data_IF_197911673079
#
_entry.id   IF_197911673079
#
_cell.length_a   1.000
_cell.length_b   1.000
_cell.length_c   1.000
_cell.angle_alpha   90.00
_cell.angle_beta   90.00
_cell.angle_gamma   90.00
#
_symmetry.space_group_name_H-M   'P 1'
#
loop_
_entity.id
_entity.type
_entity.pdbx_description
1 polymer ?
#
# COMPACT_ATOMS: atom_id res chain seq x y z
N UNK A 1 -8.23 -35.19 -18.43
CA UNK A 1 -8.11 -33.75 -19.12
C UNK A 1 -8.32 -33.72 -16.78
N UNK A 2 -8.01 -32.48 -16.47
CA UNK A 2 -8.14 -32.15 -15.32
C UNK A 2 -9.81 -31.29 -15.21
N UNK A 3 -10.36 -31.56 -14.48
CA UNK A 3 -11.35 -30.36 -13.99
C UNK A 3 -11.37 -29.54 -13.93
N UNK A 4 -11.50 -28.03 -14.59
CA UNK A 4 -11.46 -26.61 -14.21
C UNK A 4 -12.39 -26.43 -12.72
N UNK A 5 -11.34 -26.25 -11.92
CA UNK A 5 -12.16 -26.13 -10.91
C UNK A 5 -11.57 -24.66 -10.49
N UNK A 6 -12.82 -23.46 -10.10
CA UNK A 6 -12.92 -22.26 -9.83
C UNK A 6 -12.46 -21.95 -8.14
N UNK A 7 -11.77 -21.44 -7.63
CA UNK A 7 -11.87 -20.82 -6.26
C UNK A 7 -12.77 -19.85 -5.81
N UNK A 8 -13.15 -18.45 -6.46
CA UNK A 8 -13.98 -17.57 -6.10
C UNK A 8 -15.15 -18.06 -6.89
N UNK A 9 -16.87 -17.50 -5.44
CA UNK A 9 -17.79 -17.82 -5.64
C UNK A 9 -18.08 -17.14 -7.09
N UNK A 10 -17.33 -15.85 -7.83
CA UNK A 10 -17.91 -15.32 -9.08
C UNK A 10 -17.41 -15.69 -10.13
N UNK A 11 -16.17 -16.64 -10.24
CA UNK A 11 -15.90 -17.09 -11.71
C UNK A 11 -16.89 -18.53 -11.22
N UNK A 12 -16.81 -19.07 -10.40
CA UNK A 12 -18.25 -20.60 -10.50
C UNK A 12 -19.43 -19.46 -11.23
N UNK A 13 -19.87 -18.28 -10.61
CA UNK A 13 -21.38 -17.98 -11.43
C UNK A 13 -21.14 -17.84 -13.03
N UNK A 14 -19.72 -17.17 -13.04
CA UNK A 14 -19.47 -16.82 -14.60
C UNK A 14 -19.21 -18.16 -15.49
N UNK A 15 -18.76 -19.11 -14.93
CA UNK A 15 -18.68 -20.37 -15.35
C UNK A 15 -20.03 -21.27 -16.19
N UNK A 16 -20.55 -21.24 -14.69
CA UNK A 16 -22.37 -21.80 -14.84
C UNK A 16 -23.02 -20.96 -16.05
N UNK A 17 -22.38 -19.56 -16.51
CA UNK A 17 -23.49 -19.13 -17.58
C UNK A 17 -22.87 -19.28 -18.58
N UNK A 18 -21.57 -19.25 -18.32
CA UNK A 18 -20.85 -20.08 -19.81
C UNK A 18 -21.37 -20.96 -20.66
N UNK A 19 -21.52 -22.14 -19.32
CA UNK A 19 -21.95 -23.82 -19.55
C UNK A 19 -23.28 -23.63 -19.84
N UNK A 20 -24.55 -22.48 -19.47
CA UNK A 20 -25.61 -22.13 -20.45
C UNK A 20 -25.64 -21.76 -21.52
N UNK A 21 -24.88 -20.75 -21.66
CA UNK A 21 -24.71 -20.04 -23.04
C UNK A 21 -24.32 -20.17 -24.29
N UNK A 22 -23.33 -21.12 -24.00
CA UNK A 22 -22.18 -21.89 -25.33
C UNK A 22 -22.47 -23.04 -25.20
N UNK A 23 -22.40 -24.03 -26.36
CA UNK A 23 -22.22 -25.01 -26.62
C UNK A 23 -20.54 -25.37 -26.50
N UNK A 24 -21.22 -27.01 -26.38
CA UNK A 24 -19.60 -27.64 -25.47
C UNK A 24 -18.13 -27.64 -25.76
N UNK A 25 -17.54 -27.30 -26.66
CA UNK A 25 -16.31 -26.60 -27.57
C UNK A 25 -16.03 -25.28 -26.92
N UNK A 26 -17.48 -24.48 -27.30
CA UNK A 26 -16.66 -22.67 -27.21
C UNK A 26 -16.79 -22.71 -25.50
N UNK A 27 -17.23 -23.26 -24.83
CA UNK A 27 -17.65 -22.98 -23.31
C UNK A 27 -16.38 -23.63 -22.68
N UNK A 28 -16.02 -24.82 -23.08
CA UNK A 28 -14.27 -25.32 -22.78
C UNK A 28 -13.27 -24.02 -23.26
N UNK A 29 -13.13 -23.61 -24.20
CA UNK A 29 -12.01 -22.82 -24.30
C UNK A 29 -12.58 -21.25 -23.01
N UNK A 30 -13.82 -21.10 -23.09
CA UNK A 30 -13.96 -19.68 -22.99
C UNK A 30 -13.57 -19.86 -20.68
N UNK A 31 -14.21 -21.41 -20.49
CA UNK A 31 -13.92 -21.90 -19.25
C UNK A 31 -12.27 -22.21 -18.95
N UNK A 32 -11.54 -22.37 -19.99
CA UNK A 32 -10.06 -22.31 -19.95
C UNK A 32 -9.06 -21.06 -19.85
N UNK A 33 -10.14 -19.92 -20.43
CA UNK A 33 -9.75 -18.48 -20.32
C UNK A 33 -10.00 -18.11 -18.65
N UNK A 34 -11.02 -17.84 -18.71
CA UNK A 34 -11.58 -17.75 -17.09
C UNK A 34 -10.72 -18.08 -16.13
N UNK A 35 -10.45 -19.17 -16.05
CA UNK A 35 -9.48 -19.44 -15.03
C UNK A 35 -8.26 -19.36 -15.57
N UNK A 36 -7.61 -18.83 -16.28
CA UNK A 36 -6.25 -18.15 -16.25
C UNK A 36 -6.43 -16.45 -15.71
N UNK A 37 -7.73 -16.18 -16.00
CA UNK A 37 -7.68 -14.74 -15.37
C UNK A 37 -8.07 -14.92 -14.02
N UNK A 38 -8.93 -16.20 -13.40
CA UNK A 38 -9.06 -16.13 -11.78
C UNK A 38 -7.77 -16.29 -11.52
N UNK A 39 -6.61 -16.87 -11.85
CA UNK A 39 -5.49 -17.11 -10.87
C UNK A 39 -4.23 -15.75 -11.35
N UNK A 40 -4.48 -15.16 -12.56
CA UNK A 40 -4.22 -13.30 -12.35
C UNK A 40 -4.93 -12.19 -11.25
N UNK A 41 -5.96 -12.94 -11.26
CA UNK A 41 -6.98 -11.88 -10.48
C UNK A 41 -5.97 -12.30 -8.63
N UNK A 42 -6.42 -13.49 -8.52
CA UNK A 42 -5.38 -13.73 -7.51
C UNK A 42 -4.30 -13.18 -6.93
N UNK A 43 -3.53 -13.25 -8.05
CA UNK A 43 -1.94 -12.92 -7.85
C UNK A 43 -1.71 -11.58 -7.57
N UNK A 44 -2.96 -10.69 -8.62
CA UNK A 44 -2.85 -8.96 -8.36
C UNK A 44 -3.72 -8.38 -6.95
N UNK A 45 -4.70 -9.28 -6.68
CA UNK A 45 -5.38 -8.98 -5.31
C UNK A 45 -4.44 -9.13 -3.86
N UNK A 46 -3.30 -10.33 -4.38
CA UNK A 46 -2.70 -10.52 -2.90
C UNK A 46 -1.70 -9.28 -3.07
N UNK A 47 -1.00 -9.19 -4.57
CA UNK A 47 -0.03 -7.92 -4.48
C UNK A 47 -0.37 -6.99 -3.95
N UNK A 48 -1.93 -6.58 -4.68
CA UNK A 48 -1.60 -4.77 -4.10
C UNK A 48 -2.01 -5.00 -2.44
N UNK A 49 -2.80 -5.98 -1.96
CA UNK A 49 -2.60 -6.13 -0.19
C UNK A 49 -1.83 -6.25 0.47
N UNK A 50 -0.33 -6.81 -0.48
CA UNK A 50 0.60 -6.51 0.08
C UNK A 50 1.44 -5.17 0.35
N UNK A 51 1.22 -5.15 -1.10
CA UNK A 51 1.90 -3.35 -1.68
C UNK A 51 1.46 -2.64 -0.11
N UNK A 52 -0.06 -2.41 0.06
CA UNK A 52 -0.83 -1.71 0.76
C UNK A 52 -0.49 -2.19 2.46
N UNK A 53 -0.48 -3.13 2.75
CA UNK A 53 -0.01 -3.28 4.47
C UNK A 53 1.98 -3.27 3.93
N UNK A 54 2.26 -3.10 3.58
CA UNK A 54 4.24 -2.70 3.01
C UNK A 54 3.88 -1.08 3.15
N UNK A 55 3.23 -0.64 2.47
CA UNK A 55 3.17 1.46 2.25
C UNK A 55 3.78 1.73 3.17
N UNK A 56 4.97 2.67 2.91
CA UNK A 56 5.71 3.20 4.17
C UNK A 56 5.09 4.20 5.03
N UNK A 57 4.38 4.11 5.87
CA UNK A 57 3.82 4.85 6.59
C UNK A 57 4.79 6.17 6.44
N UNK A 58 4.75 7.28 6.06
CA UNK A 58 5.64 8.25 6.12
C UNK A 58 4.92 8.86 7.42
N UNK A 59 5.50 9.02 8.40
CA UNK A 59 5.68 9.58 9.60
C UNK A 59 5.17 11.33 9.54
N UNK A 60 4.12 11.79 9.66
CA UNK A 60 4.27 13.17 9.62
C UNK A 60 5.28 13.48 10.66
N UNK A 61 6.12 13.27 10.70
CA UNK A 61 7.28 14.28 11.46
C UNK A 61 7.64 15.82 11.31
N UNK A 62 7.34 16.52 11.90
CA UNK A 62 7.09 17.99 12.46
C UNK A 62 8.69 18.12 11.88
N UNK A 63 8.59 19.08 10.77
CA UNK A 63 9.72 19.59 10.71
C UNK A 63 10.21 20.46 11.76
N UNK A 64 11.29 19.84 12.73
CA UNK A 64 11.52 20.92 13.82
C UNK A 64 12.61 21.72 13.20
N UNK A 65 12.34 23.02 13.56
CA UNK A 65 13.50 24.28 12.55
C UNK A 65 14.60 24.19 13.71
N UNK A 66 16.02 24.04 13.13
CA UNK A 66 16.81 24.46 13.85
C UNK A 66 16.70 25.29 14.71
N UNK A 67 17.41 25.08 16.35
CA UNK A 67 17.08 26.21 17.28
C UNK A 67 18.26 27.27 16.92
N UNK A 68 18.10 28.48 16.96
CA UNK A 68 18.73 29.47 16.73
C UNK A 68 19.51 30.00 18.04
N UNK A 69 20.80 30.27 17.36
CA UNK A 69 22.26 30.52 18.85
C UNK A 69 22.09 32.01 19.07
N UNK A 70 21.82 32.44 20.30
CA UNK A 70 22.35 34.15 20.11
C UNK A 70 23.28 34.41 21.42
N UNK A 71 24.14 34.93 21.30
CA UNK A 71 25.41 35.37 22.24
C UNK A 71 25.48 36.78 22.20
N UNK A 72 26.01 37.01 23.46
CA UNK A 72 25.56 38.52 24.16
C UNK A 72 26.83 38.06 24.97
N UNK A 73 27.40 39.84 24.89
CA UNK A 73 27.69 40.05 25.90
C UNK A 73 27.65 39.76 27.35
N UNK A 74 28.38 39.05 28.52
CA UNK A 74 27.86 39.25 29.37
C UNK A 74 28.61 40.20 30.53
N UNK A 75 27.81 40.36 31.81
CA UNK A 75 28.04 41.86 32.28
C UNK A 75 29.66 40.97 33.24
N UNK A 76 30.11 39.74 33.33
CA UNK A 76 31.25 39.50 33.58
C UNK A 76 32.67 39.35 32.13
N UNK A 77 33.48 40.20 32.45
CA UNK A 77 34.41 40.22 32.10
C UNK A 77 35.45 38.86 31.47
N UNK A 78 35.24 38.31 30.24
CA UNK A 78 35.69 37.45 29.73
C UNK A 78 34.64 36.24 29.10
N UNK A 79 33.28 36.14 29.90
CA UNK A 79 32.47 35.00 29.69
C UNK A 79 31.21 35.44 28.73
N UNK A 80 31.00 34.96 27.79
CA UNK A 80 29.76 35.18 26.59
C UNK A 80 28.58 34.10 27.29
N UNK A 81 27.81 35.43 27.42
CA UNK A 81 26.30 34.74 27.56
C UNK A 81 26.04 33.76 26.38
N UNK A 82 25.85 32.27 26.14
CA UNK A 82 25.26 31.68 25.11
C UNK A 82 23.20 31.27 25.16
N UNK A 83 22.54 31.78 24.59
CA UNK A 83 21.34 31.96 24.35
C UNK A 83 20.95 30.99 23.32
N UNK A 84 19.83 29.98 23.85
CA UNK A 84 19.31 28.92 22.77
C UNK A 84 17.99 29.49 22.66
N UNK A 85 17.32 29.93 21.70
CA UNK A 85 15.83 29.79 21.27
C UNK A 85 15.75 28.99 20.31
N UNK A 86 14.18 28.59 20.60
CA UNK A 86 13.48 26.90 19.52
C UNK A 86 12.34 27.52 19.52
N UNK A 87 11.17 27.08 19.11
CA UNK A 87 10.20 26.87 18.67
C UNK A 87 9.35 25.94 19.56
N UNK A 88 9.05 26.17 20.91
CA UNK A 88 8.37 24.74 21.49
C UNK A 88 6.90 24.59 21.02
N UNK A 89 6.48 23.67 20.03
CA UNK A 89 5.49 23.71 19.82
C UNK A 89 4.87 21.66 20.76
N UNK A 90 3.88 22.05 21.70
CA UNK A 90 3.03 21.12 22.35
C UNK A 90 2.34 20.53 21.27
N UNK A 91 2.95 19.42 20.85
CA UNK A 91 1.95 18.43 20.34
C UNK A 91 1.41 17.59 21.36
#
# INVERSE_FOLDING_TARGET
>A
MEPITFKLNEFKQVAKWIDKTFPFPIAFILKGWLWKLEDYYIVYKIKNEVDEAIAPHIPDDPVVEPPTYHTEASEVEGLDTISISGTWDRS
#
